data_IF_581352675582
#
_entry.id   IF_581352675582
#
_cell.length_a   1.000
_cell.length_b   1.000
_cell.length_c   1.000
_cell.angle_alpha   90.00
_cell.angle_beta   90.00
_cell.angle_gamma   90.00
#
_symmetry.space_group_name_H-M   'P 1'
#
loop_
_entity.id
_entity.type
_entity.pdbx_description
1 polymer ?
#
# COMPACT_ATOMS: atom_id res chain seq x y z
N UNK A 1 37.31 -54.69 -4.98
CA UNK A 1 37.16 -52.92 -4.13
C UNK A 1 36.72 -52.25 -5.19
N UNK A 2 34.59 -52.05 -4.91
CA UNK A 2 33.29 -51.01 -5.22
C UNK A 2 33.56 -50.16 -4.55
N UNK A 3 34.14 -49.11 -4.53
CA UNK A 3 34.22 -47.43 -3.81
C UNK A 3 32.40 -47.20 -4.22
N UNK A 4 32.09 -47.28 -2.97
CA UNK A 4 30.60 -46.84 -3.02
C UNK A 4 30.79 -45.22 -2.88
N UNK A 5 30.37 -44.20 -4.17
CA UNK A 5 30.19 -42.90 -3.51
C UNK A 5 29.16 -42.52 -3.38
N UNK A 6 28.82 -41.82 -1.99
CA UNK A 6 27.55 -41.53 -1.55
C UNK A 6 27.47 -39.90 -2.22
N UNK A 7 26.79 -39.28 -2.87
CA UNK A 7 27.08 -37.93 -3.10
C UNK A 7 25.65 -37.39 -2.24
N UNK A 8 26.31 -36.90 -1.38
CA UNK A 8 24.76 -36.29 -0.56
C UNK A 8 24.39 -35.04 -1.52
N UNK A 9 23.25 -35.12 -1.72
CA UNK A 9 22.59 -33.84 -2.77
C UNK A 9 22.25 -32.89 -1.55
N UNK A 10 23.12 -32.04 -1.18
CA UNK A 10 22.21 -30.87 -0.44
C UNK A 10 21.45 -30.00 -1.23
N UNK A 11 19.95 -30.22 -1.04
CA UNK A 11 18.90 -29.47 -1.15
C UNK A 11 18.68 -28.23 -0.40
N UNK A 12 19.59 -27.42 -1.30
CA UNK A 12 19.61 -25.53 -0.53
C UNK A 12 18.28 -25.35 -0.72
N UNK A 13 17.40 -25.39 0.41
CA UNK A 13 15.87 -24.86 0.33
C UNK A 13 16.16 -23.58 0.52
N UNK A 14 15.91 -22.65 -0.01
CA UNK A 14 16.42 -21.28 -0.21
C UNK A 14 14.89 -20.63 0.54
N UNK A 15 15.07 -20.62 1.94
CA UNK A 15 13.75 -19.85 2.28
C UNK A 15 14.12 -17.97 1.64
N UNK A 16 12.61 -18.12 0.58
CA UNK A 16 12.29 -16.98 0.52
C UNK A 16 12.51 -16.16 1.38
N UNK A 17 13.62 -15.38 1.41
CA UNK A 17 13.33 -14.11 2.55
C UNK A 17 12.96 -12.74 1.61
N UNK A 18 12.28 -11.62 2.46
CA UNK A 18 12.00 -10.23 1.31
C UNK A 18 13.26 -9.57 1.48
N UNK A 19 12.91 -8.69 0.35
CA UNK A 19 13.97 -7.70 0.01
C UNK A 19 14.18 -6.58 1.57
N UNK A 20 15.16 -5.95 1.72
CA UNK A 20 14.90 -4.99 2.64
C UNK A 20 13.69 -3.51 2.55
N UNK A 21 13.15 -3.54 3.91
CA UNK A 21 11.93 -3.26 3.91
C UNK A 21 10.37 -3.79 3.02
N UNK A 22 10.40 -5.22 2.89
CA UNK A 22 9.58 -5.56 1.97
C UNK A 22 9.11 -6.52 3.30
N UNK A 23 7.45 -6.60 2.96
CA UNK A 23 7.01 -8.31 3.81
C UNK A 23 6.82 -9.05 2.91
N UNK A 24 6.69 -10.32 2.96
CA UNK A 24 6.14 -11.31 2.72
C UNK A 24 5.32 -12.69 3.37
N UNK A 25 4.52 -12.68 2.61
CA UNK A 25 3.31 -13.32 3.29
C UNK A 25 3.24 -14.84 3.49
N UNK A 26 3.13 -15.84 4.27
CA UNK A 26 2.98 -16.64 4.72
C UNK A 26 1.88 -17.31 4.53
N UNK A 27 1.11 -17.84 3.76
CA UNK A 27 0.08 -18.07 3.00
C UNK A 27 -0.63 -19.44 3.85
N UNK A 28 -0.32 -20.10 4.54
CA UNK A 28 -0.62 -21.18 4.83
C UNK A 28 -1.33 -21.06 6.31
N UNK A 29 -0.86 -19.18 6.13
CA UNK A 29 -1.28 -19.09 8.21
C UNK A 29 -2.48 -18.04 8.21
N UNK A 30 -3.22 -18.03 6.68
CA UNK A 30 -4.81 -17.39 6.90
C UNK A 30 -5.18 -17.94 7.97
N UNK A 31 -6.32 -17.36 8.94
CA UNK A 31 -7.17 -17.47 9.53
C UNK A 31 -8.38 -16.66 9.72
N UNK A 32 -9.46 -16.99 9.35
CA UNK A 32 -10.74 -16.51 9.59
C UNK A 32 -11.37 -15.81 11.25
N UNK A 33 -11.35 -14.94 11.36
CA UNK A 33 -11.82 -14.34 12.94
C UNK A 33 -13.08 -13.90 12.69
N UNK A 34 -14.04 -13.12 11.60
CA UNK A 34 -15.26 -13.18 11.45
C UNK A 34 -15.78 -13.50 10.10
N UNK A 35 -16.45 -14.63 9.70
CA UNK A 35 -17.06 -14.97 8.38
C UNK A 35 -18.04 -15.89 8.36
N UNK A 36 -19.25 -15.05 7.96
CA UNK A 36 -20.46 -15.56 7.19
C UNK A 36 -20.45 -16.02 6.09
N UNK A 37 -20.20 -17.55 5.73
CA UNK A 37 -20.44 -18.12 4.62
C UNK A 37 -21.73 -18.33 4.28
N UNK A 38 -22.44 -18.02 4.75
CA UNK A 38 -23.83 -17.91 4.36
C UNK A 38 -24.40 -16.65 4.16
N UNK A 39 -23.88 -15.87 4.43
CA UNK A 39 -24.53 -14.25 4.41
C UNK A 39 -24.14 -13.64 2.61
N UNK A 40 -25.74 -13.22 2.55
CA UNK A 40 -25.56 -12.34 0.83
C UNK A 40 -24.38 -11.34 0.74
N UNK A 41 -24.17 -11.37 -0.56
CA UNK A 41 -22.93 -10.31 -0.84
C UNK A 41 -24.19 -8.87 -0.94
N UNK A 42 -23.75 -7.47 -0.40
CA UNK A 42 -21.98 -7.35 0.04
C UNK A 42 -21.78 -8.10 1.52
N UNK A 43 -21.22 -8.82 1.37
CA UNK A 43 -20.55 -9.13 2.91
C UNK A 43 -18.94 -8.46 3.51
N UNK A 44 -18.73 -8.70 5.02
CA UNK A 44 -17.27 -7.96 5.38
C UNK A 44 -17.28 -9.53 5.92
N UNK A 45 -15.01 -9.59 5.24
CA UNK A 45 -14.70 -10.84 5.71
C UNK A 45 -13.30 -10.29 6.41
N UNK A 46 -13.02 -10.97 7.66
CA UNK A 46 -12.11 -10.66 8.66
C UNK A 46 -11.14 -12.37 8.82
N UNK A 47 -9.84 -11.53 8.38
CA UNK A 47 -9.11 -12.42 8.84
C UNK A 47 -7.85 -12.52 9.06
N UNK A 48 -7.12 -12.66 9.89
CA UNK A 48 -4.97 -12.85 10.24
C UNK A 48 -4.85 -13.79 9.15
N UNK A 49 -3.26 -12.80 8.99
CA UNK A 49 -1.89 -13.82 8.14
C UNK A 49 -0.88 -13.41 8.92
N UNK A 50 0.35 -14.48 9.09
CA UNK A 50 1.39 -14.03 9.27
C UNK A 50 2.43 -13.58 8.05
N UNK A 51 2.99 -12.14 8.54
CA UNK A 51 3.92 -11.78 7.54
C UNK A 51 5.16 -11.98 8.06
N UNK A 52 6.04 -12.03 7.25
CA UNK A 52 7.62 -12.42 7.46
C UNK A 52 8.00 -10.44 6.97
N UNK A 53 8.81 -9.58 8.22
CA UNK A 53 9.11 -8.43 7.74
C UNK A 53 10.52 -8.28 7.40
N UNK A 54 10.96 -7.96 6.75
CA UNK A 54 12.37 -7.73 7.13
C UNK A 54 13.55 -5.87 6.98
N UNK A 55 13.57 -5.68 8.30
CA UNK A 55 14.11 -4.22 8.03
C UNK A 55 15.04 -3.55 6.84
N UNK A 56 15.23 -2.42 7.12
CA UNK A 56 15.92 -2.07 5.85
C UNK A 56 17.96 -2.27 5.89
N UNK A 57 18.11 -2.75 6.99
CA UNK A 57 19.71 -2.88 6.68
C UNK A 57 19.84 -4.24 6.74
N UNK A 58 18.90 -5.21 5.72
CA UNK A 58 18.36 -6.45 5.98
C UNK A 58 18.82 -7.69 7.49
N UNK A 59 19.10 -6.99 8.71
CA UNK A 59 19.78 -7.58 9.32
C UNK A 59 19.15 -8.81 10.45
N UNK A 60 17.28 -8.07 10.82
CA UNK A 60 16.54 -8.69 11.36
C UNK A 60 15.06 -9.00 9.95
N UNK A 61 14.55 -10.31 10.58
CA UNK A 61 13.03 -10.19 9.59
C UNK A 61 12.65 -10.97 11.02
N UNK A 62 11.25 -9.72 11.03
CA UNK A 62 10.66 -10.01 12.17
C UNK A 62 8.98 -10.55 11.32
N UNK A 63 8.52 -10.92 12.04
CA UNK A 63 7.10 -12.26 12.33
C UNK A 63 5.92 -10.93 13.16
N UNK A 64 5.10 -10.49 11.75
CA UNK A 64 4.18 -9.68 12.15
C UNK A 64 2.58 -10.69 11.93
N UNK A 65 1.62 -10.55 13.16
CA UNK A 65 0.56 -11.07 12.60
C UNK A 65 -0.78 -9.95 11.91
N UNK A 66 -0.33 -9.82 10.94
CA UNK A 66 -1.40 -8.73 10.50
C UNK A 66 -3.14 -9.44 10.32
N UNK A 67 -3.71 -8.18 10.54
CA UNK A 67 -5.38 -8.33 10.58
C UNK A 67 -5.73 -7.42 9.47
N UNK A 68 -6.79 -8.26 8.23
CA UNK A 68 -7.40 -7.87 6.97
C UNK A 68 -9.08 -7.67 6.99
N UNK A 69 -9.33 -6.45 6.90
CA UNK A 69 -10.93 -6.62 6.89
C UNK A 69 -11.36 -5.73 5.28
N UNK A 70 -11.86 -6.66 4.74
CA UNK A 70 -12.15 -6.64 3.40
C UNK A 70 -14.25 -6.90 3.13
N UNK A 71 -14.45 -5.82 2.38
CA UNK A 71 -15.83 -6.18 1.94
C UNK A 71 -15.87 -6.82 0.70
N UNK A 72 -16.33 -7.95 0.21
CA UNK A 72 -16.56 -8.27 -1.05
C UNK A 72 -18.07 -8.49 -1.11
N UNK A 73 -18.20 -8.30 -2.71
CA UNK A 73 -19.24 -7.76 -3.32
C UNK A 73 -19.55 -8.94 -4.26
N UNK A 74 -19.05 -10.28 -4.63
CA UNK A 74 -18.67 -11.41 -5.70
C UNK A 74 -18.56 -12.23 -5.24
N UNK A 75 -18.89 -13.78 -5.04
CA UNK A 75 -17.92 -14.75 -5.42
C UNK A 75 -16.33 -14.35 -5.69
N UNK A 76 -16.50 -13.88 -6.43
CA UNK A 76 -15.10 -13.77 -7.68
C UNK A 76 -14.20 -12.76 -6.31
N UNK A 77 -14.74 -11.69 -6.20
CA UNK A 77 -14.05 -10.83 -4.91
C UNK A 77 -14.11 -11.44 -3.95
N UNK A 78 -14.94 -12.76 -3.54
CA UNK A 78 -14.08 -13.71 -2.33
C UNK A 78 -12.63 -14.65 -2.37
N UNK A 79 -13.07 -15.33 -3.72
CA UNK A 79 -11.55 -15.75 -3.87
C UNK A 79 -10.66 -15.06 -4.59
N UNK A 80 -10.46 -13.44 -5.06
CA UNK A 80 -9.15 -12.92 -4.81
C UNK A 80 -9.28 -12.06 -4.20
N UNK A 81 -9.88 -11.50 -3.10
CA UNK A 81 -9.62 -10.13 -2.21
C UNK A 81 -9.42 -10.87 -0.71
N UNK A 82 -9.58 -12.15 -0.56
CA UNK A 82 -9.93 -12.39 0.61
C UNK A 82 -8.54 -13.42 0.69
N UNK A 83 -7.97 -13.09 0.80
CA UNK A 83 -6.33 -13.37 0.49
C UNK A 83 -5.29 -12.38 1.90
N UNK A 84 -4.18 -13.33 2.05
CA UNK A 84 -2.96 -12.45 2.88
C UNK A 84 -2.81 -11.33 1.81
N UNK A 85 -2.08 -9.90 1.96
CA UNK A 85 -1.19 -9.36 1.16
C UNK A 85 0.18 -9.80 0.41
N UNK A 86 -0.61 -9.63 -0.61
CA UNK A 86 0.70 -10.36 -1.63
C UNK A 86 0.53 -12.17 -2.20
N UNK A 87 -0.36 -12.45 -1.87
CA UNK A 87 -0.39 -13.74 -2.00
C UNK A 87 -1.66 -13.42 -3.21
N UNK A 88 -0.69 -14.11 -4.56
CA UNK A 88 -1.91 -14.23 -5.63
C UNK A 88 -2.14 -15.63 -6.52
N UNK A 89 -3.60 -15.53 -6.24
CA UNK A 89 -4.34 -17.10 -6.76
C UNK A 89 -4.32 -16.82 -7.85
N UNK A 90 -4.51 -18.16 -8.59
CA UNK A 90 -4.65 -18.46 -10.49
C UNK A 90 -6.11 -19.21 -10.46
N UNK A 91 -6.79 -18.85 -10.94
CA UNK A 91 -8.47 -19.88 -11.74
C UNK A 91 -7.79 -21.00 -12.30
N UNK A 92 -8.11 -22.56 -11.58
CA UNK A 92 -8.15 -23.71 -12.17
C UNK A 92 -9.56 -24.24 -12.10
N UNK A 93 -9.50 -25.81 -12.99
CA UNK A 93 -10.46 -26.46 -12.90
C UNK A 93 -11.83 -26.59 -11.96
N UNK A 94 -10.99 -26.25 -10.68
CA UNK A 94 -12.08 -26.41 -9.54
C UNK A 94 -12.42 -25.04 -8.78
N UNK A 95 -11.71 -24.05 -8.85
CA UNK A 95 -11.71 -22.94 -8.48
C UNK A 95 -10.55 -21.38 -8.59
N UNK A 96 -10.17 -21.52 -7.61
CA UNK A 96 -9.26 -20.35 -7.27
C UNK A 96 -7.57 -21.32 -6.65
N UNK A 97 -6.96 -21.59 -7.15
CA UNK A 97 -5.36 -21.99 -6.79
C UNK A 97 -4.71 -20.81 -6.51
N UNK A 98 -3.98 -21.39 -5.03
CA UNK A 98 -2.76 -20.58 -4.66
C UNK A 98 -1.91 -20.41 -5.84
N UNK A 99 -0.89 -19.51 -6.71
CA UNK A 99 0.12 -19.83 -7.31
C UNK A 99 1.37 -19.21 -7.07
N UNK A 100 1.51 -17.80 -6.31
CA UNK A 100 2.84 -17.65 -5.97
C UNK A 100 2.66 -16.51 -4.45
N UNK A 101 3.65 -16.04 -3.94
CA UNK A 101 3.79 -15.11 -2.94
C UNK A 101 4.21 -13.85 -3.31
N UNK A 102 4.35 -12.44 -3.60
CA UNK A 102 4.99 -11.11 -4.02
C UNK A 102 5.08 -10.74 -2.88
N UNK A 103 6.47 -10.15 -2.77
CA UNK A 103 6.74 -9.09 -1.72
C UNK A 103 6.09 -8.08 -1.62
N UNK A 104 6.13 -7.32 -0.59
CA UNK A 104 5.05 -5.45 -0.94
C UNK A 104 6.13 -5.48 0.46
N UNK A 105 6.50 -3.70 -0.20
CA UNK A 105 6.99 -2.52 0.23
C UNK A 105 5.85 -2.45 1.60
N UNK A 106 6.55 -2.27 3.07
CA UNK A 106 5.82 -2.33 4.00
C UNK A 106 5.33 -1.37 4.43
N UNK A 107 5.53 0.03 3.86
CA UNK A 107 4.74 1.36 3.98
C UNK A 107 3.57 1.69 3.17
N UNK A 108 3.44 0.42 2.11
CA UNK A 108 1.93 0.87 1.25
C UNK A 108 1.17 -0.30 1.80
N UNK A 109 1.30 -0.97 2.35
CA UNK A 109 0.34 -1.97 3.45
C UNK A 109 -1.25 -0.70 3.80
N UNK A 110 -2.37 -1.12 3.44
CA UNK A 110 -3.37 -0.84 4.74
C UNK A 110 -3.60 -1.71 6.18
N UNK A 111 -2.52 -2.87 6.39
CA UNK A 111 -2.74 -3.76 7.29
C UNK A 111 -1.96 -2.83 8.31
N UNK A 112 -2.64 -2.71 9.63
CA UNK A 112 -2.42 -1.42 10.24
C UNK A 112 -0.77 -1.50 11.24
N UNK A 113 -0.84 -3.35 11.91
CA UNK A 113 0.11 -3.66 12.34
C UNK A 113 1.82 -3.75 11.69
N UNK A 114 1.48 -4.02 10.22
CA UNK A 114 2.73 -4.17 9.12
C UNK A 114 2.80 -2.11 9.05
N UNK A 115 1.94 -1.43 8.71
CA UNK A 115 2.30 -0.10 8.87
C UNK A 115 2.99 1.03 9.88
N UNK A 116 2.19 0.44 11.18
CA UNK A 116 2.84 0.79 12.50
C UNK A 116 4.69 0.17 12.77
N UNK A 117 4.45 -0.83 12.45
CA UNK A 117 6.12 -1.80 12.19
C UNK A 117 6.69 -1.27 11.50
N UNK A 118 6.69 -0.72 10.08
CA UNK A 118 7.32 0.36 9.13
C UNK A 118 8.07 1.38 9.48
N UNK A 119 7.36 2.33 10.25
CA UNK A 119 7.46 3.43 10.57
C UNK A 119 8.84 3.67 11.70
N UNK A 120 8.72 2.60 12.26
CA UNK A 120 9.57 1.96 13.64
C UNK A 120 10.90 1.61 12.66
N UNK A 121 10.69 0.63 12.03
CA UNK A 121 11.84 -0.35 11.29
C UNK A 121 12.28 0.43 9.82
N UNK A 122 11.81 1.26 9.50
CA UNK A 122 11.77 1.81 7.89
C UNK A 122 11.99 2.97 7.83
N UNK A 123 13.02 3.62 8.01
CA UNK A 123 13.41 5.29 7.61
C UNK A 123 12.19 5.97 6.79
N UNK A 124 12.11 6.82 6.52
CA UNK A 124 10.87 7.40 5.18
C UNK A 124 12.20 7.98 4.18
N UNK A 125 13.31 8.16 4.76
CA UNK A 125 14.52 8.69 3.49
C UNK A 125 15.33 7.43 3.08
N UNK A 126 14.80 7.22 1.94
CA UNK A 126 15.36 5.47 1.05
C UNK A 126 14.88 5.14 -0.08
N UNK A 127 15.09 4.46 -1.00
CA UNK A 127 15.30 4.27 -2.09
C UNK A 127 13.78 4.43 -3.01
N UNK A 128 12.96 2.76 -1.99
CA UNK A 128 11.64 2.84 -2.19
C UNK A 128 10.70 4.50 -2.29
N UNK A 129 11.00 4.56 -1.41
CA UNK A 129 10.34 6.03 -0.65
C UNK A 129 10.43 6.86 -1.87
N UNK A 130 11.59 7.59 -1.97
CA UNK A 130 12.36 8.20 -3.36
C UNK A 130 11.71 7.89 -4.45
N UNK A 131 11.38 6.61 -4.45
CA UNK A 131 11.16 5.91 -6.14
C UNK A 131 9.25 6.82 -6.09
N UNK A 132 8.56 6.40 -5.08
CA UNK A 132 6.96 6.47 -4.40
C UNK A 132 6.95 8.16 -4.55
N UNK A 133 7.68 9.28 -4.03
CA UNK A 133 7.84 10.23 -4.22
C UNK A 133 7.88 10.57 -5.75
N UNK A 134 8.88 9.65 -6.37
CA UNK A 134 8.93 10.53 -8.09
C UNK A 134 7.78 10.19 -8.31
N UNK A 135 7.21 8.83 -8.25
CA UNK A 135 5.76 8.26 -9.20
C UNK A 135 5.15 9.74 -8.75
N UNK A 136 4.36 10.16 -6.92
CA UNK A 136 3.67 10.71 -6.81
C UNK A 136 3.63 12.42 -7.57
N UNK A 137 5.35 13.01 -7.52
CA UNK A 137 5.34 13.70 -8.61
C UNK A 137 4.53 13.64 -9.79
N UNK A 138 5.31 12.68 -10.57
CA UNK A 138 4.32 12.32 -12.21
C UNK A 138 2.73 12.27 -12.13
N UNK A 139 2.36 12.33 -11.03
CA UNK A 139 0.77 11.82 -10.71
C UNK A 139 0.09 13.43 -10.37
N UNK A 140 1.20 14.51 -9.53
CA UNK A 140 0.94 15.41 -9.51
C UNK A 140 0.58 16.50 -11.36
N UNK A 141 1.99 15.95 -11.69
CA UNK A 141 2.20 16.62 -13.09
C UNK A 141 1.01 16.35 -14.11
N UNK A 142 -0.23 15.32 -13.87
CA UNK A 142 -1.23 14.91 -14.52
C UNK A 142 -2.05 15.47 -13.93
N UNK A 143 -2.23 15.89 -12.85
CA UNK A 143 -3.19 16.30 -12.27
C UNK A 143 -3.62 17.66 -12.38
N UNK A 144 -3.00 18.95 -11.73
CA UNK A 144 -2.88 20.08 -11.95
C UNK A 144 -3.33 20.50 -12.84
N UNK A 145 -3.13 20.13 -14.22
CA UNK A 145 -3.87 20.82 -15.51
C UNK A 145 -4.91 21.12 -15.47
N UNK A 146 -5.51 19.76 -15.31
CA UNK A 146 -7.12 19.78 -14.85
C UNK A 146 -7.69 20.59 -14.21
N UNK A 147 -7.39 20.52 -13.16
CA UNK A 147 -7.43 21.39 -12.40
C UNK A 147 -7.35 22.96 -12.32
N UNK A 148 -6.60 22.90 -13.46
CA UNK A 148 -6.30 24.36 -14.31
C UNK A 148 -7.41 25.19 -14.90
N UNK A 149 -7.77 24.17 -15.91
CA UNK A 149 -8.49 24.23 -16.22
C UNK A 149 -9.95 24.26 -15.66
N UNK A 150 -10.24 23.48 -14.55
CA UNK A 150 -11.50 23.65 -13.70
C UNK A 150 -11.77 25.01 -13.10
N UNK A 151 -10.37 25.65 -13.27
CA UNK A 151 -10.31 26.99 -12.03
C UNK A 151 -10.29 28.66 -13.13
N UNK A 152 -10.49 27.93 -14.58
CA UNK A 152 -11.41 28.82 -15.44
C UNK A 152 -12.26 28.88 -16.00
N UNK A 153 -13.70 27.60 -15.06
CA UNK A 153 -14.64 27.86 -15.51
C UNK A 153 -15.45 28.93 -14.87
N UNK A 154 -16.85 29.54 -15.42
CA UNK A 154 -17.87 30.28 -14.32
C UNK A 154 -18.56 29.61 -13.15
N UNK A 155 -17.90 28.96 -13.05
CA UNK A 155 -18.58 27.92 -11.31
C UNK A 155 -18.20 28.67 -10.20
N UNK A 156 -18.88 28.64 -9.82
CA UNK A 156 -19.05 28.84 -7.81
C UNK A 156 -17.83 28.35 -7.38
N UNK A 157 -16.98 27.22 -7.78
CA UNK A 157 -15.41 26.40 -7.00
C UNK A 157 -14.64 26.43 -7.70
N UNK A 158 -14.68 27.42 -9.39
CA UNK A 158 -13.67 27.76 -10.01
C UNK A 158 -12.13 28.18 -9.30
N UNK A 159 -12.78 29.41 -8.14
CA UNK A 159 -11.36 29.82 -7.05
C UNK A 159 -11.09 28.61 -6.72
N UNK A 160 -11.51 27.93 -6.26
CA UNK A 160 -10.50 26.46 -5.21
C UNK A 160 -9.77 25.77 -6.10
N UNK A 161 -10.27 25.69 -7.54
CA UNK A 161 -9.96 24.81 -8.37
C UNK A 161 -8.23 24.79 -8.88
N UNK A 162 -8.68 26.71 -9.19
CA UNK A 162 -7.26 27.05 -9.26
C UNK A 162 -6.33 27.40 -8.44
N UNK A 163 -6.68 28.02 -6.65
CA UNK A 163 -6.06 27.30 -6.02
C UNK A 163 -4.73 26.17 -5.84
N UNK A 164 -5.79 25.18 -5.85
CA UNK A 164 -5.38 23.72 -5.42
C UNK A 164 -4.41 23.78 -6.66
N UNK A 165 -4.40 24.02 -7.93
CA UNK A 165 -3.92 23.58 -9.53
C UNK A 165 -2.11 24.48 -8.98
N UNK A 166 -2.67 25.42 -8.66
CA UNK A 166 -1.32 26.32 -8.35
C UNK A 166 -0.36 25.49 -6.92
N UNK A 167 -0.64 25.26 -6.06
CA UNK A 167 -0.09 24.52 -5.37
C UNK A 167 0.16 23.14 -5.80
N UNK A 168 -0.57 22.16 -6.05
CA UNK A 168 -0.22 21.18 -6.80
C UNK A 168 1.03 21.12 -7.91
N UNK A 169 0.71 22.18 -8.83
CA UNK A 169 1.98 22.71 -9.96
C UNK A 169 3.26 22.91 -8.92
N UNK A 170 3.37 23.86 -8.00
CA UNK A 170 4.46 23.83 -6.89
C UNK A 170 4.86 22.59 -6.61
N UNK A 171 4.43 21.92 -5.71
CA UNK A 171 4.55 20.89 -5.07
C UNK A 171 5.02 19.93 -6.30
N UNK A 172 4.44 19.80 -7.35
CA UNK A 172 5.39 18.88 -8.55
C UNK A 172 6.80 19.11 -8.86
N UNK A 173 7.26 20.58 -8.55
CA UNK A 173 8.11 21.58 -8.73
C UNK A 173 9.30 20.64 -8.04
N UNK A 174 8.76 21.00 -6.51
CA UNK A 174 9.91 21.02 -5.51
C UNK A 174 10.14 19.58 -5.39
N UNK A 175 8.63 18.41 -5.70
CA UNK A 175 9.75 17.00 -5.37
C UNK A 175 10.52 16.56 -6.28
N UNK A 176 10.97 15.25 -5.85
CA UNK A 176 11.37 14.77 -4.81
C UNK A 176 12.47 15.32 -4.06
N UNK A 177 12.87 16.10 -4.23
CA UNK A 177 14.01 16.81 -3.56
C UNK A 177 13.40 17.74 -2.54
N UNK A 178 12.75 18.29 -2.44
CA UNK A 178 12.08 19.10 -1.80
C UNK A 178 10.90 19.13 -1.72
N UNK A 179 10.79 18.97 -0.19
CA UNK A 179 9.19 18.45 0.43
C UNK A 179 8.28 18.97 1.25
N UNK A 180 8.37 20.42 0.93
CA UNK A 180 8.18 21.18 2.73
C UNK A 180 6.58 21.66 2.48
N UNK A 181 5.93 21.53 1.11
CA UNK A 181 4.75 21.62 0.49
C UNK A 181 4.09 19.96 1.24
N UNK A 182 4.92 19.41 0.54
CA UNK A 182 4.16 17.75 0.62
C UNK A 182 3.93 17.49 1.88
N UNK A 183 5.29 18.19 2.95
CA UNK A 183 5.06 17.61 4.64
C UNK A 183 4.25 18.34 5.39
N UNK A 184 4.02 19.76 4.57
CA UNK A 184 2.91 20.36 5.26
C UNK A 184 1.68 20.15 5.37
N UNK A 185 1.06 19.39 4.27
CA UNK A 185 -0.69 18.73 3.92
C UNK A 185 -0.32 17.52 4.26
N UNK A 186 0.91 17.10 4.00
CA UNK A 186 0.66 15.51 5.01
C UNK A 186 0.63 15.50 6.20
N UNK A 187 1.49 16.25 6.93
CA UNK A 187 1.07 16.23 8.37
C UNK A 187 -0.29 16.62 8.68
N UNK A 188 -0.54 17.75 7.96
CA UNK A 188 -2.06 18.25 8.08
C UNK A 188 -3.11 17.24 8.09
N UNK A 189 -3.06 16.18 7.13
CA UNK A 189 -3.95 15.11 6.62
C UNK A 189 -3.61 14.00 8.18
N UNK A 190 -2.61 13.98 8.22
CA UNK A 190 -2.19 12.85 9.66
C UNK A 190 -2.99 13.13 11.15
N UNK A 191 -2.70 14.59 11.16
CA UNK A 191 -3.47 15.22 12.46
C UNK A 191 -5.12 14.98 12.36
N UNK A 192 -5.92 15.45 11.25
CA UNK A 192 -7.22 15.25 10.43
C UNK A 192 -7.56 13.53 10.62
N UNK A 193 -6.82 12.67 10.61
CA UNK A 193 -6.87 11.30 10.50
C UNK A 193 -7.05 10.61 8.83
N UNK A 194 -6.69 11.45 8.03
CA UNK A 194 -7.18 11.06 6.98
C UNK A 194 -8.39 12.09 6.39
N UNK A 195 -9.16 12.83 7.00
CA UNK A 195 -10.35 13.83 6.45
C UNK A 195 -9.79 14.80 6.47
N UNK A 196 -10.22 14.98 4.71
CA UNK A 196 -10.45 16.21 3.94
C UNK A 196 -11.12 17.22 3.90
N UNK A 197 -12.12 16.95 5.23
CA UNK A 197 -13.78 17.59 5.13
C UNK A 197 -14.72 17.19 3.89
N UNK A 198 -15.52 17.81 4.05
CA UNK A 198 -16.61 17.82 3.41
C UNK A 198 -16.76 18.76 1.84
N UNK A 199 -16.59 20.12 2.50
CA UNK A 199 -16.95 21.55 1.65
C UNK A 199 -15.82 21.28 0.36
N UNK A 200 -16.00 21.72 -0.85
CA UNK A 200 -14.93 21.55 -2.02
C UNK A 200 -14.29 22.78 -1.77
N UNK A 201 -13.28 22.68 -1.29
CA UNK A 201 -11.77 23.69 -1.12
C UNK A 201 -10.75 23.52 -1.50
N UNK A 202 -10.00 24.54 -1.83
CA UNK A 202 -8.67 24.33 -2.37
C UNK A 202 -8.02 23.16 -1.47
N UNK A 203 -8.19 23.32 -0.14
CA UNK A 203 -7.21 22.50 0.41
C UNK A 203 -7.83 21.18 0.39
N UNK A 204 -9.13 20.86 0.56
CA UNK A 204 -9.40 19.49 0.57
C UNK A 204 -9.07 19.00 -1.11
N UNK A 205 -9.04 19.62 -2.02
CA UNK A 205 -8.44 19.10 -3.36
C UNK A 205 -7.25 18.85 -3.31
N UNK A 206 -6.18 19.61 -2.79
CA UNK A 206 -4.88 18.83 -2.32
C UNK A 206 -4.67 17.41 -1.54
N UNK A 207 -5.06 17.95 -0.53
CA UNK A 207 -5.85 16.62 0.49
C UNK A 207 -5.96 15.24 -0.16
N UNK A 208 -6.81 15.57 -0.92
CA UNK A 208 -7.22 14.30 -1.93
C UNK A 208 -6.81 13.60 -2.76
N UNK A 209 -5.46 14.54 -3.03
CA UNK A 209 -4.40 13.83 -3.79
C UNK A 209 -3.45 13.39 -3.16
N UNK A 210 -2.84 13.73 -2.45
CA UNK A 210 -2.10 13.18 -1.18
C UNK A 210 -2.39 12.20 -0.60
N UNK A 211 -3.76 12.29 -0.59
CA UNK A 211 -4.36 10.81 0.12
C UNK A 211 -4.65 9.28 -1.08
N UNK A 212 -4.71 10.25 -2.11
CA UNK A 212 -4.60 9.25 -3.10
C UNK A 212 -3.36 8.22 -3.53
N UNK A 213 -2.16 9.19 -3.62
CA UNK A 213 -1.11 9.24 -4.30
C UNK A 213 -0.05 9.04 -3.46
N UNK A 214 -0.21 9.09 -1.96
CA UNK A 214 0.80 9.12 -1.09
C UNK A 214 0.59 8.92 0.21
N UNK A 215 -0.65 8.31 0.71
CA UNK A 215 -1.43 7.73 1.86
C UNK A 215 -0.11 6.96 2.17
N UNK A 216 0.46 6.26 1.63
CA UNK A 216 1.77 5.46 1.91
C UNK A 216 2.90 6.01 3.20
N UNK A 217 3.07 7.53 3.04
CA UNK A 217 4.10 8.59 3.95
C UNK A 217 2.56 8.69 5.05
N UNK A 218 1.94 8.32 5.90
CA UNK A 218 0.91 8.93 6.82
C UNK A 218 0.48 7.38 7.59
N UNK A 219 0.19 7.62 8.62
CA UNK A 219 -0.66 6.79 9.95
C UNK A 219 -2.49 6.96 10.22
N UNK A 220 -2.64 6.49 8.91
CA UNK A 220 -4.17 6.59 8.73
C UNK A 220 -4.86 5.65 8.41
#
# INVERSE_FOLDING_TARGET
MKALLIGLLTLNIFAVQPSSGFCLAKYTTKKYIQNDFTAPYPKEVIFSCQYECRDMEGQSTEKISGISKIVVTSLTDDALKVVCQGVVVKKSKWGYDYDRTEEFYAHQTNIKEIKEWAKQSIPLENEYTLKLLTEFKDHLKKVYPSYKIAGQSNSSVAKEFAQAAHILEEMSQQLPEGRNLFDEYRLMLQERNGNTGSELTAQKLIMDQILFGASWSMNI
#
